data_IF_748961361278
#
_entry.id   IF_748961361278
#
_cell.length_a   1.000
_cell.length_b   1.000
_cell.length_c   1.000
_cell.angle_alpha   90.00
_cell.angle_beta   90.00
_cell.angle_gamma   90.00
#
_symmetry.space_group_name_H-M   'P 1'
#
loop_
_entity.id
_entity.type
_entity.pdbx_description
1 polymer ?
#
# COMPACT_ATOMS: atom_id res chain seq x y z
N UNK A 1 38.65 10.74 -35.70
CA UNK A 1 38.01 11.18 -36.56
C UNK A 1 36.34 11.28 -35.30
N UNK A 2 36.44 12.71 -35.14
CA UNK A 2 35.33 13.04 -34.26
C UNK A 2 33.74 13.52 -34.90
N UNK A 3 32.71 12.65 -34.55
CA UNK A 3 31.37 12.66 -35.04
C UNK A 3 30.64 14.07 -34.58
N UNK A 4 30.19 14.60 -35.60
CA UNK A 4 29.65 15.89 -35.71
C UNK A 4 28.44 16.64 -34.37
N UNK A 5 28.73 17.17 -33.84
CA UNK A 5 27.36 17.78 -32.70
C UNK A 5 26.44 17.95 -33.82
N UNK A 6 25.67 17.49 -33.26
CA UNK A 6 23.76 18.19 -33.92
C UNK A 6 23.43 19.10 -32.69
N UNK A 7 23.45 20.54 -33.22
CA UNK A 7 22.88 21.35 -32.42
C UNK A 7 21.21 21.31 -32.86
N UNK A 8 20.60 21.06 -31.66
CA UNK A 8 19.55 20.75 -31.71
C UNK A 8 18.51 22.43 -31.32
N UNK A 9 18.45 23.32 -31.95
CA UNK A 9 17.66 24.60 -31.61
C UNK A 9 16.27 24.63 -30.60
N UNK A 10 16.15 25.81 -30.10
CA UNK A 10 15.03 25.89 -28.84
C UNK A 10 13.71 25.57 -29.48
N UNK A 11 13.09 25.83 -30.66
CA UNK A 11 12.65 26.12 -31.54
C UNK A 11 11.51 24.67 -32.08
N UNK A 12 12.34 23.47 -32.15
CA UNK A 12 11.66 22.09 -32.33
C UNK A 12 11.05 21.75 -31.46
N UNK A 13 11.25 22.13 -30.15
CA UNK A 13 10.76 21.34 -28.68
C UNK A 13 9.35 22.43 -28.24
N UNK A 14 8.90 23.35 -28.74
CA UNK A 14 7.98 24.11 -29.02
C UNK A 14 6.52 23.69 -29.55
N UNK A 15 7.10 23.50 -31.27
CA UNK A 15 6.27 22.87 -31.92
C UNK A 15 5.80 21.72 -31.99
N UNK A 16 6.52 20.79 -31.21
CA UNK A 16 5.59 19.51 -30.60
C UNK A 16 4.96 19.23 -29.53
N UNK A 17 4.71 20.61 -28.99
CA UNK A 17 3.68 20.94 -27.62
C UNK A 17 2.75 20.87 -28.20
N UNK A 18 2.05 21.89 -29.27
CA UNK A 18 1.03 22.09 -29.51
C UNK A 18 0.47 21.68 -30.29
N UNK A 19 0.43 20.14 -30.52
CA UNK A 19 -0.40 19.08 -31.12
C UNK A 19 -0.78 18.15 -30.14
N UNK A 20 -1.59 18.30 -29.40
CA UNK A 20 -2.19 17.47 -29.02
C UNK A 20 -3.40 16.49 -29.65
N UNK A 21 -3.20 15.34 -29.62
CA UNK A 21 -4.49 14.30 -30.76
C UNK A 21 -5.57 14.66 -30.01
N UNK A 22 -6.05 15.47 -30.82
CA UNK A 22 -8.08 15.88 -30.36
C UNK A 22 -8.48 14.43 -31.01
N UNK A 23 -8.83 13.04 -30.34
CA UNK A 23 -9.24 12.14 -30.75
C UNK A 23 -10.35 12.40 -29.85
N UNK A 24 -11.55 11.87 -30.85
CA UNK A 24 -12.90 11.47 -30.49
C UNK A 24 -13.36 10.80 -29.79
N UNK A 25 -12.30 9.58 -29.82
CA UNK A 25 -12.66 8.31 -28.90
C UNK A 25 -12.64 8.93 -27.36
N UNK A 26 -11.95 10.00 -26.87
CA UNK A 26 -12.40 10.24 -25.39
C UNK A 26 -13.56 10.28 -25.15
N UNK A 27 -14.22 11.00 -25.91
CA UNK A 27 -15.73 11.84 -25.83
C UNK A 27 -16.57 11.01 -26.37
N UNK A 28 -16.39 10.01 -27.21
CA UNK A 28 -17.20 8.90 -27.37
C UNK A 28 -17.34 7.97 -26.66
N UNK A 29 -16.17 7.66 -25.79
CA UNK A 29 -16.28 6.72 -24.27
C UNK A 29 -16.40 6.97 -23.60
N UNK A 30 -16.53 8.22 -23.16
CA UNK A 30 -17.36 9.33 -22.14
C UNK A 30 -18.64 8.94 -22.45
N UNK A 31 -19.29 9.22 -23.45
CA UNK A 31 -20.61 9.33 -24.18
C UNK A 31 -21.46 7.83 -23.91
N UNK A 32 -20.62 6.93 -24.59
CA UNK A 32 -20.79 5.73 -24.40
C UNK A 32 -21.04 5.16 -23.09
N UNK A 33 -20.33 5.30 -22.03
CA UNK A 33 -20.29 5.24 -21.22
C UNK A 33 -21.89 5.95 -20.08
N UNK A 34 -21.99 7.43 -20.47
CA UNK A 34 -23.34 7.85 -19.91
C UNK A 34 -24.19 7.30 -20.80
N UNK A 35 -24.85 6.38 -21.60
CA UNK A 35 -25.88 6.10 -22.06
C UNK A 35 -26.12 4.43 -21.29
N UNK A 36 -24.67 3.94 -21.16
CA UNK A 36 -24.69 2.29 -20.14
C UNK A 36 -25.46 2.92 -18.44
N UNK A 37 -25.01 4.12 -18.19
CA UNK A 37 -25.17 4.96 -16.83
C UNK A 37 -26.46 4.06 -16.06
N UNK A 38 -27.30 3.27 -16.77
CA UNK A 38 -28.17 2.77 -16.33
C UNK A 38 -28.42 2.09 -15.26
N UNK A 39 -27.04 1.29 -14.90
CA UNK A 39 -26.71 0.12 -14.07
C UNK A 39 -25.72 -0.08 -13.41
N UNK A 40 -24.81 1.06 -13.40
CA UNK A 40 -23.69 1.03 -12.46
C UNK A 40 -23.47 1.96 -11.27
N UNK A 41 -24.90 2.34 -10.57
CA UNK A 41 -24.64 2.76 -9.30
C UNK A 41 -23.77 1.40 -8.43
N UNK A 42 -22.72 1.17 -8.51
CA UNK A 42 -21.86 0.74 -7.62
C UNK A 42 -21.82 2.18 -6.44
N UNK A 43 -22.47 1.36 -5.10
CA UNK A 43 -22.61 2.49 -4.05
C UNK A 43 -21.16 2.67 -4.01
N UNK A 44 -21.21 4.05 -4.03
CA UNK A 44 -19.86 4.75 -3.44
C UNK A 44 -19.59 4.59 -2.02
N UNK A 45 -20.44 4.37 -1.32
CA UNK A 45 -20.73 4.15 0.10
C UNK A 45 -19.75 3.15 0.92
N UNK A 46 -19.35 2.37 0.49
CA UNK A 46 -18.27 1.13 1.07
C UNK A 46 -16.92 1.14 0.87
N UNK A 47 -16.48 1.99 1.98
CA UNK A 47 -14.76 2.33 1.81
C UNK A 47 -14.36 1.42 2.18
N UNK A 48 -14.21 0.02 2.65
CA UNK A 48 -14.21 -0.89 3.64
C UNK A 48 -15.25 -2.24 2.93
N UNK A 49 -13.91 -3.04 3.27
CA UNK A 49 -13.94 -4.21 2.92
C UNK A 49 -14.59 -4.78 4.10
N UNK A 50 -16.01 -4.80 4.30
CA UNK A 50 -16.92 -5.50 5.00
C UNK A 50 -16.58 -7.13 5.12
N UNK A 51 -16.26 -7.04 6.41
CA UNK A 51 -16.44 -8.88 6.25
C UNK A 51 -17.60 -9.80 5.88
N UNK A 52 -17.42 -10.65 5.11
CA UNK A 52 -19.46 -11.38 5.00
C UNK A 52 -19.98 -11.56 6.36
N UNK A 53 -19.34 -12.28 7.62
CA UNK A 53 -19.72 -12.19 8.66
C UNK A 53 -20.75 -10.51 9.15
N UNK A 54 -19.79 -9.57 9.23
CA UNK A 54 -20.63 -8.40 9.67
C UNK A 54 -21.71 -8.13 8.75
N UNK A 55 -21.33 -8.02 7.46
CA UNK A 55 -22.86 -8.29 6.02
C UNK A 55 -23.89 -9.18 7.07
N UNK A 56 -23.57 -10.23 7.10
CA UNK A 56 -24.80 -11.11 7.47
C UNK A 56 -25.38 -10.80 8.57
N UNK A 57 -24.80 -9.66 9.55
CA UNK A 57 -25.33 -9.70 10.87
C UNK A 57 -26.27 -8.57 10.72
N UNK A 58 -26.05 -7.43 9.77
CA UNK A 58 -27.38 -6.46 9.48
C UNK A 58 -26.86 -5.54 10.60
N UNK A 59 -25.55 -5.35 10.76
CA UNK A 59 -24.94 -4.08 11.42
C UNK A 59 -25.23 -2.93 11.06
N UNK A 60 -25.51 -1.58 11.28
CA UNK A 60 -25.48 -0.43 11.01
C UNK A 60 -24.20 0.34 10.99
N UNK A 61 -23.31 0.28 10.16
CA UNK A 61 -21.85 0.60 10.14
C UNK A 61 -22.18 1.87 9.81
N UNK A 62 -21.22 2.46 11.33
CA UNK A 62 -21.62 4.44 10.94
C UNK A 62 -20.17 4.68 10.57
N UNK A 63 -19.97 5.48 9.27
CA UNK A 63 -18.52 5.57 9.18
C UNK A 63 -18.57 6.96 9.61
N UNK A 64 -17.54 7.74 10.44
CA UNK A 64 -17.25 8.93 10.88
C UNK A 64 -16.21 9.73 9.47
N UNK A 65 -15.30 8.87 9.05
CA UNK A 65 -14.40 9.66 8.10
C UNK A 65 -14.02 8.63 7.05
N UNK A 66 -12.65 8.81 6.17
CA UNK A 66 -12.23 7.29 5.78
C UNK A 66 -11.21 6.76 6.39
N UNK A 67 -11.05 6.82 7.80
CA UNK A 67 -10.65 5.75 8.15
C UNK A 67 -11.21 5.16 10.11
N UNK A 68 -12.08 5.61 10.08
CA UNK A 68 -12.94 5.62 11.02
C UNK A 68 -14.54 5.35 11.11
N UNK A 69 -14.98 3.70 11.90
CA UNK A 69 -15.82 3.40 11.69
C UNK A 69 -16.22 2.82 12.98
N UNK A 70 -17.50 3.53 13.40
CA UNK A 70 -17.64 2.84 14.79
C UNK A 70 -19.23 2.67 14.96
N UNK A 71 -18.94 1.29 15.38
CA UNK A 71 -19.91 0.36 15.50
C UNK A 71 -21.01 0.99 17.08
N UNK A 72 -22.34 0.44 17.22
CA UNK A 72 -23.49 0.92 18.35
C UNK A 72 -22.71 0.15 19.22
N UNK A 73 -21.93 -1.19 20.03
CA UNK A 73 -21.56 -1.55 20.90
C UNK A 73 -20.13 -0.52 21.36
N UNK A 74 -20.08 0.13 20.41
CA UNK A 74 -18.46 1.13 20.55
C UNK A 74 -17.44 0.51 20.00
N UNK A 75 -17.34 -0.93 19.59
CA UNK A 75 -16.22 -1.08 18.67
C UNK A 75 -15.92 0.02 17.83
N UNK A 76 -14.02 0.08 18.01
CA UNK A 76 -13.59 1.41 16.66
C UNK A 76 -13.26 0.71 16.04
N UNK A 77 -13.35 0.30 14.98
CA UNK A 77 -12.84 -0.01 13.38
C UNK A 77 -12.22 1.00 12.85
N UNK A 78 -10.88 0.84 12.78
CA UNK A 78 -9.62 1.42 12.13
C UNK A 78 -9.26 0.96 11.02
N UNK A 79 -9.37 2.08 9.63
CA UNK A 79 -8.87 1.36 8.12
C UNK A 79 -7.69 1.65 7.77
N UNK A 80 -6.96 0.29 7.84
CA UNK A 80 -6.18 0.30 7.15
C UNK A 80 -5.21 0.35 5.75
N UNK A 81 -4.89 1.52 5.21
CA UNK A 81 -4.45 2.14 3.95
C UNK A 81 -3.49 0.85 3.21
N UNK A 82 -2.31 0.59 4.35
CA UNK A 82 -1.04 -0.14 4.20
C UNK A 82 -0.87 -1.66 4.31
N UNK A 83 -0.19 -2.11 3.64
CA UNK A 83 -0.21 -3.90 3.13
C UNK A 83 0.86 -4.20 4.65
N UNK A 84 0.22 -5.17 5.83
CA UNK A 84 1.19 -5.95 6.92
C UNK A 84 1.78 -6.67 5.69
N UNK A 85 3.01 -6.94 5.99
CA UNK A 85 3.77 -7.66 4.98
C UNK A 85 4.79 -8.31 6.79
N UNK A 86 4.51 -8.01 7.75
CA UNK A 86 5.23 -8.99 8.88
C UNK A 86 5.83 -7.48 9.82
N UNK A 87 6.16 -5.94 9.02
CA UNK A 87 6.41 -4.56 9.72
C UNK A 87 5.74 -4.27 10.86
N UNK A 88 4.39 -4.63 11.22
CA UNK A 88 3.87 -4.08 12.18
C UNK A 88 2.96 -2.88 11.84
N UNK A 89 2.58 -2.77 10.95
CA UNK A 89 2.17 -1.28 10.45
C UNK A 89 0.16 -1.54 11.06
N UNK A 90 0.01 -3.03 10.82
CA UNK A 90 -1.56 -3.05 11.52
C UNK A 90 -1.74 -2.97 12.92
N UNK A 91 -0.30 -2.75 13.66
CA UNK A 91 -0.70 -1.87 14.57
C UNK A 91 -0.49 -0.58 15.13
N UNK A 92 0.74 -0.15 14.71
CA UNK A 92 1.74 0.86 14.96
C UNK A 92 0.80 1.87 14.09
N UNK A 93 -0.06 1.38 12.66
CA UNK A 93 -0.66 3.13 12.28
C UNK A 93 -2.16 3.20 13.42
N UNK A 94 -2.57 2.10 13.18
CA UNK A 94 -4.15 2.27 14.26
C UNK A 94 -3.90 2.76 15.61
N UNK A 95 -2.38 2.26 15.89
CA UNK A 95 -2.07 2.99 17.14
C UNK A 95 -2.07 4.52 17.49
N UNK A 96 -1.28 5.17 16.57
CA UNK A 96 -1.86 6.25 15.99
C UNK A 96 -2.60 7.52 16.17
N UNK A 97 -3.93 6.47 15.45
CA UNK A 97 -5.10 7.13 15.11
C UNK A 97 -5.88 7.07 16.31
N UNK A 98 -6.11 5.44 16.96
CA UNK A 98 -6.31 5.38 18.14
C UNK A 98 -5.99 6.51 19.15
N UNK A 99 -4.82 7.14 19.98
CA UNK A 99 -4.49 7.77 20.42
C UNK A 99 -4.89 8.92 20.53
N UNK A 100 -5.14 9.28 19.31
CA UNK A 100 -5.40 11.00 19.10
C UNK A 100 -7.13 10.72 19.38
N UNK A 101 -7.99 9.75 18.67
CA UNK A 101 -9.40 9.66 19.11
C UNK A 101 -9.61 9.59 20.15
N UNK A 102 -9.12 9.04 21.37
CA UNK A 102 -9.08 8.83 22.69
C UNK A 102 -9.53 7.24 22.41
N UNK A 103 -9.71 6.10 21.89
CA UNK A 103 -9.97 5.06 21.27
C UNK A 103 -10.13 4.25 22.60
N UNK A 104 -10.85 3.59 22.90
CA UNK A 104 -10.41 2.30 24.19
C UNK A 104 -9.62 0.92 23.30
N UNK A 105 -8.38 0.99 23.54
CA UNK A 105 -7.28 0.15 22.95
C UNK A 105 -7.88 -1.25 22.62
N UNK A 106 -8.52 -1.75 23.63
CA UNK A 106 -9.06 -3.09 23.80
C UNK A 106 -10.23 -3.51 22.79
N UNK A 107 -11.08 -2.26 22.38
CA UNK A 107 -12.17 -2.57 21.44
C UNK A 107 -11.95 -1.75 20.18
N UNK A 108 -10.15 -1.50 19.94
CA UNK A 108 -9.99 -1.32 18.55
C UNK A 108 -10.00 -2.94 17.42
N UNK A 109 -10.57 -2.60 16.19
CA UNK A 109 -10.32 -3.31 15.38
C UNK A 109 -9.77 -3.15 14.37
N UNK A 110 -8.97 -3.45 13.37
CA UNK A 110 -8.68 -3.07 12.22
C UNK A 110 -9.12 -3.73 10.81
N UNK A 111 -9.59 -3.40 9.97
CA UNK A 111 -9.95 -3.41 9.02
C UNK A 111 -9.09 -2.85 7.44
N UNK A 112 -8.80 -4.00 6.29
CA UNK A 112 -7.51 -2.87 5.38
C UNK A 112 -9.16 -2.46 4.38
N UNK A 113 -8.59 -0.99 4.41
CA UNK A 113 -9.22 -0.34 3.18
C UNK A 113 -8.77 -0.53 1.67
N UNK A 114 -9.88 -0.58 0.82
CA UNK A 114 -9.86 -0.46 -0.54
C UNK A 114 -9.27 0.48 -1.07
N UNK A 115 -8.40 0.48 -2.41
CA UNK A 115 -8.09 1.66 -3.14
C UNK A 115 -8.63 2.89 -3.13
N UNK A 116 -8.58 3.97 -2.90
CA UNK A 116 -9.46 5.31 -2.85
C UNK A 116 -8.49 7.01 -3.38
N UNK A 117 -8.58 7.79 -3.47
CA UNK A 117 -8.01 8.87 -3.49
C UNK A 117 -7.29 9.47 -1.79
N UNK A 118 -8.18 9.11 -1.08
CA UNK A 118 -7.58 10.03 0.53
C UNK A 118 -6.86 8.77 1.10
N UNK A 119 -6.22 7.69 0.41
CA UNK A 119 -5.70 6.93 1.07
C UNK A 119 -4.03 6.88 0.28
N UNK A 120 -3.87 7.64 -1.25
CA UNK A 120 -2.46 8.31 -1.58
C UNK A 120 -2.11 9.63 -1.48
N UNK A 121 -0.87 8.54 -1.01
CA UNK A 121 0.64 9.66 -0.47
C UNK A 121 1.17 10.12 -2.37
N UNK A 122 1.71 11.64 -2.19
CA UNK A 122 3.22 11.93 -3.08
C UNK A 122 3.96 10.50 -2.73
N UNK A 123 4.59 9.17 -3.54
CA UNK A 123 5.93 9.09 -3.29
C UNK A 123 6.99 9.83 -3.98
N UNK A 124 8.38 10.29 -3.74
CA UNK A 124 8.89 10.95 -4.03
C UNK A 124 9.16 10.94 -5.87
N UNK A 125 8.88 12.15 -6.06
CA UNK A 125 8.67 12.15 -7.60
C UNK A 125 7.62 11.51 -8.76
N UNK A 126 6.31 10.91 -8.07
CA UNK A 126 5.57 10.14 -8.97
C UNK A 126 3.92 11.00 -8.29
N UNK A 127 3.37 10.28 -9.30
CA UNK A 127 1.66 10.46 -9.44
C UNK A 127 1.56 10.12 -7.58
N UNK A 128 0.04 10.62 -6.89
CA UNK A 128 -0.40 10.35 -5.58
C UNK A 128 -0.93 8.73 -6.13
N UNK A 129 0.01 7.90 -5.25
CA UNK A 129 -0.36 6.45 -5.06
C UNK A 129 -0.39 6.22 -3.70
N UNK A 130 -1.32 4.52 -3.57
CA UNK A 130 -1.86 4.08 -2.28
C UNK A 130 -0.76 2.99 -2.55
N UNK A 131 0.87 3.06 -2.10
CA UNK A 131 2.04 2.45 -1.93
C UNK A 131 2.48 2.21 -0.51
N UNK A 132 3.39 0.64 -0.49
CA UNK A 132 3.58 0.76 1.04
C UNK A 132 5.28 0.07 0.47
N UNK A 133 6.38 1.00 0.94
CA UNK A 133 7.55 0.88 0.33
C UNK A 133 8.28 1.96 1.06
N UNK A 134 9.95 1.63 0.81
CA UNK A 134 10.83 2.80 1.31
C UNK A 134 10.52 3.13 2.69
N UNK A 135 10.33 2.11 3.69
CA UNK A 135 10.09 2.70 5.17
C UNK A 135 9.28 4.04 5.63
N UNK A 136 8.33 4.47 4.63
CA UNK A 136 7.69 5.47 4.26
C UNK A 136 6.32 5.30 4.99
N UNK A 137 6.26 4.54 5.62
CA UNK A 137 4.18 4.33 5.74
C UNK A 137 4.48 4.91 7.28
N UNK A 138 5.13 4.87 8.55
CA UNK A 138 4.70 5.49 9.30
C UNK A 138 5.02 7.55 9.20
N UNK A 139 6.00 7.68 8.24
CA UNK A 139 6.31 9.15 8.03
C UNK A 139 5.21 9.77 7.22
N UNK A 140 4.52 8.86 6.41
CA UNK A 140 3.54 9.63 5.38
C UNK A 140 2.33 9.80 6.08
N UNK A 141 1.87 9.13 7.07
CA UNK A 141 0.37 8.45 7.53
C UNK A 141 0.35 9.03 9.39
N UNK A 142 1.78 9.45 9.87
CA UNK A 142 1.60 9.98 10.95
C UNK A 142 0.54 10.93 11.40
N UNK A 143 0.97 11.79 10.57
CA UNK A 143 -0.01 13.07 11.03
C UNK A 143 -1.23 13.27 10.58
N UNK A 144 -1.66 12.76 9.27
CA UNK A 144 -2.70 12.43 8.36
C UNK A 144 -3.54 11.32 9.18
N UNK A 145 -3.04 10.42 10.04
CA UNK A 145 -4.00 9.31 11.11
C UNK A 145 -4.44 10.48 12.52
N UNK A 146 -3.24 11.37 12.70
CA UNK A 146 -3.46 12.13 13.56
C UNK A 146 -4.77 13.20 13.37
N UNK A 147 -4.81 13.67 12.21
CA UNK A 147 -5.63 14.65 11.84
C UNK A 147 -7.28 13.80 12.11
N UNK A 148 -7.23 12.46 11.08
CA UNK A 148 -8.33 11.78 11.37
C UNK A 148 -8.81 11.47 12.48
N UNK A 149 -8.23 10.84 13.20
CA UNK A 149 -8.57 10.61 14.69
C UNK A 149 -8.99 11.95 15.38
N UNK A 150 -8.33 13.31 15.50
CA UNK A 150 -8.54 14.29 16.08
C UNK A 150 -10.39 14.92 15.35
N UNK A 151 -10.08 14.50 14.00
CA UNK A 151 -11.60 15.24 13.42
C UNK A 151 -12.72 13.84 14.71
N UNK A 152 -12.72 12.87 14.31
CA UNK A 152 -13.46 12.32 14.74
C UNK A 152 -14.27 12.41 16.23
N UNK A 153 -12.72 12.51 16.85
CA UNK A 153 -13.15 13.22 18.43
C UNK A 153 -13.81 14.43 18.62
N UNK A 154 -13.17 15.43 17.98
CA UNK A 154 -13.90 16.62 17.75
C UNK A 154 -15.67 16.75 17.33
N UNK A 155 -15.88 15.81 16.82
CA UNK A 155 -17.49 15.38 16.24
C UNK A 155 -18.34 14.80 17.52
N UNK A 156 -17.26 14.01 17.86
CA UNK A 156 -18.24 13.00 18.82
C UNK A 156 -18.68 13.91 20.16
N UNK A 157 -16.99 14.51 20.28
CA UNK A 157 -17.59 15.96 21.54
C UNK A 157 -18.51 16.68 21.28
N UNK A 158 -18.83 17.38 20.04
CA UNK A 158 -19.79 18.33 19.58
C UNK A 158 -21.66 17.51 19.91
N UNK A 159 -21.27 16.63 19.43
CA UNK A 159 -22.74 16.06 19.69
C UNK A 159 -22.77 15.38 21.54
N UNK A 160 -21.82 14.80 22.15
CA UNK A 160 -21.99 14.55 23.56
C UNK A 160 -22.42 15.94 24.14
N UNK A 161 -21.64 17.45 23.85
CA UNK A 161 -21.99 18.67 24.52
C UNK A 161 -23.14 18.91 24.49
N UNK A 162 -24.24 19.09 22.56
CA UNK A 162 -25.42 19.40 23.30
C UNK A 162 -26.26 18.32 23.37
N UNK A 163 -26.28 17.52 23.34
CA UNK A 163 -26.83 15.70 24.44
C UNK A 163 -26.63 16.80 26.05
N UNK A 164 -25.41 16.88 26.65
CA UNK A 164 -25.42 17.64 27.83
C UNK A 164 -25.83 18.77 28.11
N UNK A 165 -26.20 19.39 27.07
CA UNK A 165 -26.04 20.65 27.37
C UNK A 165 -25.17 21.85 28.07
N UNK A 166 -24.08 21.45 26.91
CA UNK A 166 -22.58 22.07 27.67
C UNK A 166 -21.97 23.05 26.92
N UNK A 167 -20.79 23.25 27.27
CA UNK A 167 -19.82 23.72 26.04
C UNK A 167 -18.80 22.63 25.61
N UNK A 168 -18.75 22.46 24.33
CA UNK A 168 -17.29 21.27 23.97
C UNK A 168 -16.35 21.42 25.13
N UNK A 169 -16.05 22.83 25.36
CA UNK A 169 -14.87 22.97 26.07
C UNK A 169 -14.84 22.03 27.81
N UNK A 170 -16.26 21.76 27.76
CA UNK A 170 -16.41 21.66 29.21
C UNK A 170 -16.80 20.04 29.49
N UNK A 171 -16.29 19.05 28.13
CA UNK A 171 -16.39 17.78 28.01
C UNK A 171 -14.50 17.00 27.65
N UNK A 172 -14.61 16.18 28.41
CA UNK A 172 -13.13 14.93 27.61
C UNK A 172 -13.50 13.68 27.32
N UNK A 173 -12.20 13.34 26.40
CA UNK A 173 -12.88 11.97 26.13
C UNK A 173 -11.25 11.29 26.60
N UNK A 174 -12.21 9.78 26.67
CA UNK A 174 -10.81 8.77 27.36
C UNK A 174 -11.86 7.62 27.38
N UNK A 175 -10.37 6.16 26.61
CA UNK A 175 -11.46 5.10 26.32
C UNK A 175 -12.89 5.02 25.80
N UNK A 176 -12.96 5.56 24.80
CA UNK A 176 -13.85 5.48 23.60
C UNK A 176 -15.22 6.15 24.89
N UNK A 177 -15.10 6.93 25.03
CA UNK A 177 -16.23 8.26 25.88
C UNK A 177 -16.08 9.63 25.72
N UNK A 178 -17.32 10.21 25.92
CA UNK A 178 -16.97 12.15 26.06
C UNK A 178 -17.72 11.78 27.84
N UNK A 179 -16.89 12.55 28.77
CA UNK A 179 -17.51 12.24 29.47
C UNK A 179 -17.26 14.04 29.97
N UNK A 180 -18.30 14.81 31.03
CA UNK A 180 -18.48 16.01 31.55
C UNK A 180 -18.36 15.85 33.04
N UNK A 181 -17.38 16.40 32.93
CA UNK A 181 -16.44 15.90 34.41
C UNK A 181 -17.33 16.82 35.50
N UNK A 182 -17.90 17.69 35.75
CA UNK A 182 -18.29 18.97 36.73
C UNK A 182 -19.68 18.06 37.11
N UNK A 183 -20.25 17.01 36.08
CA UNK A 183 -21.49 16.09 36.09
C UNK A 183 -21.41 15.04 36.38
N UNK A 184 -20.16 14.19 36.17
CA UNK A 184 -19.65 12.45 35.72
C UNK A 184 -20.85 11.91 34.66
N UNK A 185 -21.74 13.09 33.85
CA UNK A 185 -21.97 12.31 32.88
C UNK A 185 -21.43 11.71 32.03
N UNK A 186 -21.21 10.44 31.32
CA UNK A 186 -20.42 10.19 29.89
C UNK A 186 -21.47 9.78 28.93
N UNK A 187 -20.97 9.71 27.89
CA UNK A 187 -21.61 8.83 26.90
C UNK A 187 -20.71 8.02 25.94
N UNK A 188 -21.02 6.91 25.58
CA UNK A 188 -19.84 6.36 24.50
C UNK A 188 -20.08 6.55 23.30
N UNK A 189 -18.66 6.21 22.09
CA UNK A 189 -18.82 6.89 20.96
C UNK A 189 -19.76 6.08 19.84
N UNK A 190 -20.09 5.00 20.34
CA UNK A 190 -21.36 3.64 19.91
C UNK A 190 -22.36 4.15 19.65
N UNK A 191 -22.85 5.39 21.03
CA UNK A 191 -24.33 6.33 21.60
C UNK A 191 -24.05 7.49 20.63
N UNK A 192 -22.99 7.99 20.15
CA UNK A 192 -22.93 9.34 19.31
C UNK A 192 -22.15 9.25 17.84
N UNK A 193 -21.76 7.76 17.77
CA UNK A 193 -21.26 7.71 16.52
C UNK A 193 -22.42 8.06 14.63
N UNK A 194 -23.89 7.85 15.29
CA UNK A 194 -24.79 7.75 13.85
C UNK A 194 -24.87 9.51 13.87
N UNK A 195 -24.66 10.24 15.32
CA UNK A 195 -25.12 11.73 14.93
C UNK A 195 -23.59 12.55 14.23
N UNK A 196 -22.45 12.07 15.18
CA UNK A 196 -21.66 12.29 14.64
C UNK A 196 -21.11 12.46 13.26
N UNK A 197 -21.32 11.42 12.68
CA UNK A 197 -21.34 10.66 11.24
C UNK A 197 -22.25 11.88 9.93
N UNK A 198 -22.65 12.84 10.88
CA UNK A 198 -23.93 13.73 10.28
C UNK A 198 -23.11 15.10 10.33
N UNK A 199 -21.98 15.30 11.01
CA UNK A 199 -21.52 16.77 11.19
C UNK A 199 -20.28 16.62 10.30
N UNK A 200 -20.11 18.21 9.59
CA UNK A 200 -19.39 18.55 8.85
C UNK A 200 -17.84 18.14 10.04
N UNK A 201 -16.61 17.85 9.31
CA UNK A 201 -15.36 17.59 10.12
C UNK A 201 -14.74 18.74 9.74
N UNK A 202 -14.20 19.18 10.77
CA UNK A 202 -13.11 20.28 11.04
C UNK A 202 -11.44 20.22 10.09
N UNK A 203 -11.40 20.92 9.29
CA UNK A 203 -10.77 20.52 8.60
C UNK A 203 -9.17 21.00 8.99
N UNK A 204 -9.15 21.51 10.46
CA UNK A 204 -8.00 21.58 10.94
C UNK A 204 -8.01 21.44 12.57
N UNK A 205 -8.36 20.48 12.71
CA UNK A 205 -8.38 19.68 14.68
C UNK A 205 -7.55 20.28 15.56
N UNK A 206 -7.96 20.38 16.43
CA UNK A 206 -6.61 20.00 17.47
C UNK A 206 -6.12 19.23 18.07
N UNK A 207 -5.15 19.01 17.41
CA UNK A 207 -4.36 17.70 17.93
C UNK A 207 -3.69 17.95 19.55
N UNK A 208 -3.24 16.85 19.83
CA UNK A 208 -2.90 16.24 21.24
C UNK A 208 -1.66 16.67 21.64
N UNK A 209 -0.75 17.34 22.44
CA UNK A 209 0.41 17.48 22.57
C UNK A 209 1.01 16.01 22.86
N UNK A 210 2.03 16.10 22.98
CA UNK A 210 3.01 14.97 23.17
C UNK A 210 2.68 14.54 24.71
N UNK A 211 2.17 15.31 25.91
CA UNK A 211 2.13 14.69 27.12
C UNK A 211 0.65 14.20 27.03
N UNK A 212 0.06 14.25 26.20
CA UNK A 212 -1.27 13.97 26.06
C UNK A 212 -1.63 12.75 25.57
N UNK A 213 -0.34 12.10 24.87
CA UNK A 213 -0.28 11.09 24.09
C UNK A 213 -0.24 9.74 25.06
N UNK A 214 -1.67 8.84 24.90
CA UNK A 214 -1.72 7.11 26.13
C UNK A 214 -1.05 6.19 25.19
N UNK A 215 -1.55 6.37 24.17
CA UNK A 215 -0.85 5.09 23.35
C UNK A 215 0.56 5.51 22.25
N UNK A 216 0.49 6.51 21.63
CA UNK A 216 1.79 6.92 20.94
C UNK A 216 2.90 6.71 22.03
N UNK A 217 3.91 6.04 21.77
CA UNK A 217 5.22 5.84 22.49
C UNK A 217 5.25 5.05 23.46
N UNK A 218 4.41 4.10 23.39
CA UNK A 218 4.24 3.08 24.55
C UNK A 218 3.99 1.49 23.99
N UNK A 219 4.49 0.66 24.53
CA UNK A 219 4.92 -0.75 23.82
C UNK A 219 3.39 -1.43 24.26
N UNK A 220 2.73 -1.54 22.80
CA UNK A 220 1.38 -2.37 22.99
C UNK A 220 1.74 -3.81 22.38
N UNK A 221 0.75 -4.87 22.65
CA UNK A 221 0.63 -6.09 22.09
C UNK A 221 -0.09 -5.87 20.58
N UNK A 222 0.90 -6.47 19.90
CA UNK A 222 0.32 -6.16 18.31
C UNK A 222 -1.43 -7.18 18.30
N UNK A 223 -1.62 -6.56 17.45
CA UNK A 223 -3.39 -6.78 17.49
C UNK A 223 -3.55 -8.08 16.24
N UNK A 224 -2.47 -7.89 15.59
CA UNK A 224 -2.25 -9.14 14.70
C UNK A 224 -1.72 -10.81 15.18
N UNK A 225 -1.10 -10.50 15.81
CA UNK A 225 -0.82 -11.82 16.84
C UNK A 225 -1.10 -13.21 17.22
N UNK A 226 -2.65 -12.66 17.77
CA UNK A 226 -3.89 -13.62 18.35
C UNK A 226 -3.72 -14.50 16.67
N UNK A 227 -4.26 -14.17 16.05
CA UNK A 227 -4.68 -15.23 14.84
C UNK A 227 -3.18 -16.04 14.54
N UNK A 228 -2.51 -14.88 14.75
CA UNK A 228 -0.69 -15.73 13.82
C UNK A 228 -0.68 -16.91 14.87
N UNK A 229 -1.06 -16.96 15.98
CA UNK A 229 0.01 -18.37 16.86
C UNK A 229 -1.61 -19.03 17.19
N UNK A 230 -2.40 -18.61 16.86
CA UNK A 230 -3.74 -19.86 17.09
C UNK A 230 -4.35 -20.52 15.69
N UNK A 231 -3.60 -20.50 14.50
CA UNK A 231 -3.55 -20.63 13.49
C UNK A 231 -5.38 -20.27 12.70
N UNK A 232 -5.70 -19.09 13.12
CA UNK A 232 -6.53 -18.35 12.33
C UNK A 232 -6.59 -17.26 11.70
N UNK A 233 -5.20 -16.96 11.22
CA UNK A 233 -4.39 -15.65 9.89
C UNK A 233 -5.10 -16.30 8.67
N UNK A 234 -5.28 -15.55 8.29
CA UNK A 234 -5.63 -15.94 6.73
C UNK A 234 -4.54 -14.78 5.78
N UNK A 235 -3.79 -15.98 5.35
CA UNK A 235 -2.96 -15.26 4.28
C UNK A 235 -3.56 -15.21 2.76
N UNK A 236 -2.45 -14.67 1.91
CA UNK A 236 -2.82 -14.50 0.60
C UNK A 236 -3.41 -16.20 -0.36
N UNK A 237 -1.94 -17.08 0.07
CA UNK A 237 -2.28 -18.09 0.17
C UNK A 237 -3.43 -18.90 0.44
N UNK A 238 -4.20 -18.43 1.40
CA UNK A 238 -5.38 -19.69 1.91
C UNK A 238 -6.27 -19.10 0.95
N UNK A 239 -6.69 -17.65 0.47
CA UNK A 239 -7.86 -17.46 -0.21
C UNK A 239 -8.03 -18.60 -0.73
N UNK A 240 -9.22 -18.98 -0.86
CA UNK A 240 -10.01 -20.12 -1.48
C UNK A 240 -11.37 -19.27 -2.36
N UNK A 241 -11.71 -19.90 -3.62
CA UNK A 241 -12.48 -18.99 -4.64
C UNK A 241 -13.64 -20.78 -4.70
N UNK A 242 -14.85 -21.08 -4.67
CA UNK A 242 -15.39 -21.64 -5.26
C UNK A 242 -15.25 -22.25 -6.77
N UNK A 243 -14.77 -23.70 -7.30
CA UNK A 243 -14.22 -23.78 -8.57
C UNK A 243 -12.84 -22.70 -9.43
N UNK A 244 -11.81 -22.58 -8.03
CA UNK A 244 -10.61 -21.83 -8.32
C UNK A 244 -9.62 -22.86 -8.98
N UNK A 245 -8.35 -22.68 -9.91
CA UNK A 245 -7.57 -23.09 -10.46
C UNK A 245 -6.08 -22.68 -9.73
N UNK A 246 -5.43 -23.29 -9.40
CA UNK A 246 -4.04 -23.46 -9.43
C UNK A 246 -3.18 -23.35 -9.94
N UNK A 247 -2.11 -21.98 -10.31
CA UNK A 247 -1.43 -21.65 -11.24
C UNK A 247 0.39 -22.00 -10.44
N UNK A 248 1.24 -22.98 -10.80
CA UNK A 248 2.76 -22.48 -10.60
C UNK A 248 3.66 -21.45 -11.78
N UNK A 249 3.99 -21.21 -11.26
CA UNK A 249 4.96 -20.05 -12.43
C UNK A 249 6.56 -20.50 -12.50
N UNK A 250 6.84 -20.20 -13.47
CA UNK A 250 8.66 -20.26 -14.18
C UNK A 250 8.38 -19.18 -15.03
N UNK A 251 9.62 -18.69 -13.98
CA UNK A 251 10.41 -17.17 -14.90
C UNK A 251 11.07 -17.35 -15.12
N UNK A 252 11.90 -16.59 -16.16
CA UNK A 252 12.93 -16.32 -16.78
C UNK A 252 14.22 -16.62 -15.72
N UNK A 253 15.66 -16.92 -15.67
CA UNK A 253 16.23 -17.48 -14.76
C UNK A 253 17.09 -16.01 -15.36
N UNK A 254 17.01 -14.82 -15.96
CA UNK A 254 18.16 -14.09 -15.82
C UNK A 254 16.72 -12.83 -16.27
N UNK A 255 16.95 -11.56 -15.53
CA UNK A 255 16.16 -10.61 -15.62
C UNK A 255 15.79 -9.64 -17.31
N UNK A 256 14.82 -9.78 -17.23
CA UNK A 256 14.46 -9.19 -18.70
C UNK A 256 14.25 -10.62 -19.82
N UNK A 257 14.92 -11.86 -19.29
CA UNK A 257 14.53 -13.11 -20.18
C UNK A 257 12.93 -12.94 -20.49
N UNK A 258 13.08 -13.86 -21.80
CA UNK A 258 11.71 -14.21 -22.28
C UNK A 258 11.52 -15.81 -22.77
N UNK A 259 10.48 -16.20 -22.69
CA UNK A 259 10.46 -17.85 -23.11
C UNK A 259 10.08 -17.49 -24.57
N UNK A 260 10.56 -18.49 -25.30
CA UNK A 260 10.68 -18.85 -26.58
C UNK A 260 9.92 -19.65 -27.17
N UNK A 261 10.00 -20.97 -26.54
CA UNK A 261 9.63 -22.33 -26.61
C UNK A 261 8.97 -22.97 -25.43
N UNK A 262 8.36 -24.15 -25.40
CA UNK A 262 8.17 -24.90 -24.70
C UNK A 262 8.29 -26.44 -25.34
N UNK A 263 9.02 -26.54 -25.57
CA UNK A 263 9.20 -28.27 -26.58
C UNK A 263 8.23 -29.54 -25.78
N UNK A 264 8.20 -29.54 -24.55
CA UNK A 264 7.36 -30.52 -24.26
C UNK A 264 5.88 -29.91 -23.64
N UNK A 265 5.35 -29.15 -24.33
CA UNK A 265 4.62 -28.39 -23.88
C UNK A 265 2.40 -29.49 -23.88
N UNK A 266 2.95 -29.85 -25.02
CA UNK A 266 1.47 -31.11 -25.18
C UNK A 266 1.82 -32.27 -23.92
N UNK A 267 2.81 -32.75 -23.53
CA UNK A 267 2.74 -33.72 -22.72
C UNK A 267 2.78 -33.16 -21.26
N UNK A 268 3.25 -31.74 -20.85
CA UNK A 268 2.81 -31.44 -19.71
C UNK A 268 1.13 -31.23 -19.53
N UNK A 269 0.62 -30.52 -20.59
CA UNK A 269 -0.84 -30.67 -20.77
C UNK A 269 -1.34 -31.88 -20.89
N UNK A 270 -1.21 -32.86 -21.36
CA UNK A 270 -1.63 -34.09 -21.10
C UNK A 270 -1.76 -35.02 -19.46
N UNK A 271 -0.55 -34.19 -18.57
CA UNK A 271 -0.80 -34.85 -17.43
C UNK A 271 -2.37 -34.51 -16.71
N UNK A 272 -2.05 -35.76 -15.78
CA UNK A 272 -3.53 -35.83 -14.96
C UNK A 272 -3.72 -34.60 -13.94
N UNK A 273 -5.00 -33.82 -14.07
CA UNK A 273 -4.78 -32.53 -13.33
C UNK A 273 -4.45 -31.27 -13.69
N UNK A 274 -3.54 -31.67 -15.09
CA UNK A 274 -3.23 -30.01 -15.60
C UNK A 274 -4.49 -29.63 -16.70
N UNK A 275 -4.57 -28.24 -16.31
CA UNK A 275 -5.83 -27.83 -17.33
C UNK A 275 -4.97 -27.03 -18.60
N UNK A 276 -3.94 -26.14 -18.73
CA UNK A 276 -2.96 -25.96 -19.29
C UNK A 276 -2.13 -25.18 -18.60
N UNK A 277 -1.21 -24.83 -20.09
CA UNK A 277 -0.29 -24.23 -19.80
C UNK A 277 -0.09 -22.85 -20.63
N UNK A 278 -0.36 -21.82 -19.71
CA UNK A 278 -0.06 -20.41 -20.54
C UNK A 278 1.31 -19.23 -20.34
N UNK A 279 1.35 -19.08 -21.54
CA UNK A 279 2.89 -18.37 -21.76
C UNK A 279 2.10 -16.52 -21.70
N UNK A 280 3.06 -16.53 -20.39
CA UNK A 280 3.02 -14.48 -20.06
C UNK A 280 4.45 -14.07 -20.67
N UNK A 281 4.43 -13.04 -20.88
CA UNK A 281 5.56 -11.74 -21.27
C UNK A 281 6.87 -12.70 -20.97
N UNK A 282 6.89 -12.88 -19.77
CA UNK A 282 8.06 -13.50 -19.00
C UNK A 282 8.41 -14.65 -18.24
N UNK A 283 7.28 -15.44 -17.91
CA UNK A 283 6.38 -16.58 -17.52
C UNK A 283 6.75 -17.53 -18.46
N UNK A 284 6.29 -18.77 -17.88
CA UNK A 284 5.45 -19.97 -18.14
C UNK A 284 4.50 -20.52 -16.95
N UNK A 285 3.22 -20.83 -16.96
CA UNK A 285 2.42 -20.77 -16.05
C UNK A 285 1.81 -22.23 -16.35
N UNK A 286 1.67 -22.96 -15.39
CA UNK A 286 1.11 -24.35 -15.46
C UNK A 286 -0.29 -23.99 -14.79
N UNK A 287 -1.00 -24.48 -15.00
CA UNK A 287 -2.80 -24.39 -14.64
C UNK A 287 -3.28 -25.62 -14.35
N UNK A 288 -3.78 -26.16 -13.10
CA UNK A 288 -4.01 -27.14 -12.58
C UNK A 288 -4.98 -27.17 -11.82
N UNK A 289 -5.62 -28.18 -11.24
CA UNK A 289 -6.85 -28.45 -10.27
C UNK A 289 -6.40 -28.42 -8.90
N UNK A 290 -5.25 -28.56 -8.35
CA UNK A 290 -4.27 -28.15 -7.49
C UNK A 290 -2.85 -27.87 -7.93
N UNK A 291 -2.30 -27.23 -6.66
CA UNK A 291 -1.17 -26.41 -6.53
C UNK A 291 -0.16 -27.93 -6.76
N UNK A 292 -0.35 -28.76 -6.04
CA UNK A 292 1.19 -29.86 -6.07
C UNK A 292 1.44 -30.76 -7.53
N UNK A 293 0.28 -30.45 -8.56
CA UNK A 293 -0.07 -30.90 -9.66
C UNK A 293 0.76 -29.28 -10.47
N UNK A 294 0.09 -28.39 -10.30
CA UNK A 294 0.80 -27.30 -11.21
C UNK A 294 2.11 -27.40 -11.04
N UNK A 295 2.48 -27.53 -9.91
CA UNK A 295 3.75 -27.05 -9.69
C UNK A 295 4.84 -28.34 -10.00
N UNK A 296 4.33 -29.17 -9.83
CA UNK A 296 4.92 -31.04 -10.49
C UNK A 296 5.59 -31.01 -12.08
N UNK A 297 4.28 -30.54 -12.57
CA UNK A 297 4.26 -30.17 -14.08
C UNK A 297 4.64 -29.34 -14.24
N UNK A 298 4.89 -27.93 -13.83
CA UNK A 298 5.72 -26.95 -13.89
C UNK A 298 7.07 -26.91 -13.66
N UNK A 299 7.61 -27.79 -12.82
CA UNK A 299 8.82 -28.09 -12.76
C UNK A 299 9.40 -29.65 -13.93
N UNK A 300 9.03 -29.31 -14.53
CA UNK A 300 9.23 -30.80 -15.66
C UNK A 300 9.04 -30.04 -17.17
N UNK A 301 8.56 -28.81 -17.36
CA UNK A 301 8.95 -27.78 -18.34
C UNK A 301 10.03 -27.81 -18.66
N UNK A 302 10.55 -28.00 -19.93
CA UNK A 302 11.36 -27.85 -21.48
C UNK A 302 11.25 -26.80 -21.81
N UNK A 303 11.70 -25.56 -21.36
CA UNK A 303 11.24 -24.32 -21.88
C UNK A 303 13.26 -23.64 -22.69
N UNK A 304 12.61 -23.20 -23.83
CA UNK A 304 13.87 -22.33 -24.17
C UNK A 304 13.71 -21.18 -23.93
N UNK A 305 14.60 -20.46 -23.44
CA UNK A 305 14.58 -19.01 -22.95
C UNK A 305 15.69 -18.10 -24.11
N UNK A 306 14.93 -17.20 -24.23
CA UNK A 306 16.01 -15.68 -24.48
C UNK A 306 16.86 -15.38 -23.12
N UNK A 307 17.96 -14.87 -22.90
CA UNK A 307 18.52 -15.04 -22.21
C UNK A 307 17.93 -13.43 -21.89
N UNK A 308 17.77 -12.68 -21.25
CA UNK A 308 17.82 -11.31 -20.83
C UNK A 308 19.59 -10.78 -20.49
N UNK A 309 19.66 -9.50 -19.68
CA UNK A 309 20.92 -9.52 -19.46
C UNK A 309 21.38 -9.90 -18.41
N UNK A 310 22.41 -10.26 -18.76
CA UNK A 310 23.48 -11.29 -17.76
C UNK A 310 24.54 -10.59 -17.27
N UNK A 311 24.77 -10.01 -15.97
CA UNK A 311 25.43 -10.00 -15.50
C UNK A 311 25.80 -10.70 -14.00
N UNK A 312 26.50 -11.00 -14.47
CA UNK A 312 27.64 -11.68 -12.77
C UNK A 312 27.70 -10.58 -11.61
N UNK A 313 27.54 -11.15 -10.45
CA UNK A 313 28.47 -10.19 -8.89
C UNK A 313 29.54 -9.46 -9.94
N UNK A 314 30.41 -10.08 -10.70
CA UNK A 314 31.96 -9.88 -10.20
C UNK A 314 31.74 -8.57 -11.49
N UNK A 315 31.41 -8.98 -12.60
CA UNK A 315 30.70 -7.56 -13.35
C UNK A 315 30.04 -6.84 -13.01
N UNK A 316 29.19 -6.65 -11.99
CA UNK A 316 28.58 -5.56 -11.52
C UNK A 316 29.56 -4.59 -10.89
N UNK A 317 30.04 -5.49 -9.58
CA UNK A 317 31.11 -4.55 -8.81
C UNK A 317 32.15 -4.19 -9.84
N UNK A 318 32.49 -4.54 -10.92
CA UNK A 318 34.05 -3.81 -11.39
C UNK A 318 33.13 -2.57 -11.92
N UNK A 319 31.94 -3.05 -13.04
CA UNK A 319 31.25 -1.50 -13.41
C UNK A 319 31.00 -0.26 -12.30
N UNK A 320 31.00 -0.95 -11.10
CA UNK A 320 30.16 0.26 -9.51
C UNK A 320 31.82 1.20 -9.88
N UNK A 321 32.92 0.49 -9.76
CA UNK A 321 34.04 0.40 -8.82
C UNK A 321 34.63 1.61 -9.99
N UNK A 322 34.79 0.94 -11.36
CA UNK A 322 34.78 1.79 -12.63
C UNK A 322 33.84 3.78 -12.31
N UNK A 323 32.98 3.87 -12.36
CA UNK A 323 32.18 4.63 -12.01
C UNK A 323 32.35 5.65 -10.70
N UNK A 324 32.61 4.89 -9.82
CA UNK A 324 33.37 5.87 -8.52
C UNK A 324 34.79 6.65 -9.16
N UNK A 325 35.40 6.48 -10.26
CA UNK A 325 36.56 7.15 -10.48
C UNK A 325 36.67 7.86 -11.59
N UNK A 326 35.17 7.38 -12.35
CA UNK A 326 34.69 8.26 -13.99
C UNK A 326 34.58 9.58 -14.01
N UNK A 327 34.29 10.51 -13.05
CA UNK A 327 33.73 11.40 -12.79
C UNK A 327 32.42 11.93 -13.23
N UNK A 328 31.72 10.89 -13.59
CA UNK A 328 30.68 11.45 -14.75
C UNK A 328 29.38 11.00 -13.77
N UNK A 329 29.12 10.56 -12.52
CA UNK A 329 28.12 10.87 -11.43
C UNK A 329 27.83 12.40 -11.02
N UNK A 330 26.53 12.39 -11.13
CA UNK A 330 25.63 13.51 -11.01
C UNK A 330 25.81 13.84 -9.37
N UNK A 331 25.74 14.90 -9.39
CA UNK A 331 25.57 15.43 -7.78
C UNK A 331 24.16 15.78 -7.44
N UNK A 332 23.92 14.89 -6.52
CA UNK A 332 22.73 14.27 -5.79
C UNK A 332 22.24 15.43 -4.52
N UNK A 333 23.39 15.70 -3.78
CA UNK A 333 23.30 16.60 -2.81
C UNK A 333 24.64 17.53 -2.86
N UNK A 334 24.52 18.83 -2.86
CA UNK A 334 25.75 19.20 -3.01
C UNK A 334 25.48 20.69 -1.74
N UNK A 335 26.13 20.10 -0.39
CA UNK A 335 26.08 21.13 0.74
C UNK A 335 27.59 21.49 1.48
N UNK A 336 28.20 22.71 1.58
CA UNK A 336 29.64 22.73 1.95
C UNK A 336 30.36 22.64 1.22
N UNK A 337 31.86 22.27 1.12
CA UNK A 337 32.50 22.18 0.49
C UNK A 337 33.83 20.51 0.84
N UNK A 338 32.81 19.58 1.02
CA UNK A 338 33.62 18.47 1.41
C UNK A 338 34.87 17.98 0.38
N UNK A 339 34.25 18.65 -1.07
CA UNK A 339 35.99 18.13 -1.88
C UNK A 339 37.29 18.55 -1.59
N UNK A 340 37.00 20.27 -0.89
CA UNK A 340 37.68 20.58 -0.81
C UNK A 340 38.34 20.67 0.20
N UNK A 341 37.72 20.04 1.45
CA UNK A 341 38.16 19.97 2.71
C UNK A 341 39.65 18.85 2.67
N UNK A 342 38.77 17.72 1.82
CA UNK A 342 39.43 16.12 1.63
C UNK A 342 40.53 16.58 0.99
N UNK A 343 40.42 17.48 -0.15
CA UNK A 343 41.73 17.73 -0.99
C UNK A 343 42.74 18.80 -0.13
N UNK A 344 42.51 19.60 0.91
CA UNK A 344 43.30 20.65 1.51
C UNK A 344 43.81 19.90 2.65
N UNK A 345 43.86 18.62 3.05
CA UNK A 345 44.46 17.33 3.78
C UNK A 345 43.49 17.45 4.95
N UNK A 346 44.43 16.94 6.02
CA UNK A 346 44.69 17.26 7.78
C UNK A 346 44.80 18.41 8.46
N UNK A 347 45.47 19.58 7.20
CA UNK A 347 46.24 20.69 8.16
C UNK A 347 44.88 21.77 7.79
N UNK A 348 44.06 21.37 7.75
CA UNK A 348 42.53 22.53 7.85
C UNK A 348 41.75 22.04 8.47
N UNK A 349 42.12 21.41 9.47
CA UNK A 349 41.14 20.98 10.81
C UNK A 349 42.14 20.47 11.65
N UNK A 350 41.69 21.28 12.82
CA UNK A 350 42.40 20.62 14.14
C UNK A 350 42.31 19.28 14.53
N UNK A 351 43.12 18.81 14.77
CA UNK A 351 42.82 17.48 15.26
C UNK A 351 42.52 15.92 14.07
N UNK A 352 42.13 16.79 12.80
CA UNK A 352 41.47 16.43 11.73
C UNK A 352 42.34 15.00 11.49
N UNK A 353 41.46 13.47 11.20
CA UNK A 353 42.15 12.31 11.13
C UNK A 353 41.87 11.72 9.49
N UNK A 354 42.18 11.54 8.23
CA UNK A 354 41.38 10.71 7.14
C UNK A 354 41.56 9.69 7.20
N UNK A 355 40.15 9.25 7.18
CA UNK A 355 40.34 7.72 6.88
C UNK A 355 39.74 7.26 5.48
N UNK A 356 40.21 6.53 4.68
CA UNK A 356 39.56 5.73 3.32
C UNK A 356 39.22 4.82 3.75
N UNK A 357 37.79 3.85 2.98
CA UNK A 357 37.67 3.22 3.29
C UNK A 357 36.27 2.72 2.10
N UNK A 358 36.43 1.57 1.67
CA UNK A 358 35.76 1.47 0.30
C UNK A 358 34.62 0.38 0.88
N UNK A 359 32.90 0.35 1.32
CA UNK A 359 31.79 -0.45 1.30
C UNK A 359 31.44 -1.13 0.14
N UNK A 360 31.02 -2.20 0.50
CA UNK A 360 30.21 -2.58 -0.48
C UNK A 360 28.85 -3.81 -0.14
N UNK A 361 28.15 -3.71 -0.88
CA UNK A 361 26.55 -3.92 -0.37
C UNK A 361 26.16 -4.91 -1.54
N UNK A 362 26.09 -6.33 -1.87
CA UNK A 362 25.16 -6.98 -2.66
C UNK A 362 24.11 -6.38 -2.95
N UNK A 363 23.47 -7.36 -3.96
CA UNK A 363 21.83 -7.47 -4.22
C UNK A 363 21.26 -8.13 -3.40
N UNK A 364 20.54 -8.07 -2.71
CA UNK A 364 19.43 -9.12 -1.72
C UNK A 364 18.17 -9.06 -1.91
N UNK A 365 17.21 -10.21 -1.60
CA UNK A 365 16.19 -10.50 -2.39
C UNK A 365 15.43 -10.52 -0.74
N UNK A 366 14.13 -9.47 -0.73
CA UNK A 366 13.24 -9.28 0.59
C UNK A 366 13.25 -10.50 1.19
N UNK A 367 12.78 -12.24 0.48
CA UNK A 367 13.14 -13.03 0.69
C UNK A 367 11.80 -13.11 2.16
N UNK A 368 10.32 -12.41 1.76
CA UNK A 368 9.46 -12.47 2.68
C UNK A 368 8.65 -14.08 3.30
N UNK A 369 8.19 -14.19 3.91
CA UNK A 369 8.39 -15.44 4.77
C UNK A 369 6.44 -15.94 4.48
N UNK A 370 5.86 -14.60 3.77
CA UNK A 370 4.28 -15.47 2.90
C UNK A 370 5.04 -15.57 1.42
N UNK A 371 5.22 -16.72 0.94
CA UNK A 371 5.64 -17.09 -0.30
C UNK A 371 4.88 -15.77 -1.64
N UNK A 372 5.58 -15.36 -2.56
CA UNK A 372 5.03 -14.34 -2.97
C UNK A 372 3.74 -15.42 -3.82
N UNK A 373 2.14 -14.80 -3.27
CA UNK A 373 1.35 -15.45 -4.60
C UNK A 373 0.02 -14.24 -4.71
N UNK A 374 -1.08 -14.64 -5.64
CA UNK A 374 -2.24 -13.70 -5.69
C UNK A 374 -3.27 -14.53 -6.18
N UNK A 375 -4.31 -14.75 -5.36
CA UNK A 375 -5.80 -15.05 -6.23
C UNK A 375 -6.31 -13.74 -6.67
N UNK A 376 -7.16 -14.68 -8.11
CA UNK A 376 -7.84 -13.44 -9.06
C UNK A 376 -9.45 -14.00 -9.52
N UNK A 377 -9.91 -13.37 -9.24
CA UNK A 377 -11.62 -13.80 -9.40
C UNK A 377 -12.04 -12.95 -10.30
N UNK A 378 -12.42 -13.26 -11.31
CA UNK A 378 -13.04 -12.44 -12.47
C UNK A 378 -14.23 -12.67 -12.99
N UNK A 379 -15.11 -11.77 -12.36
CA UNK A 379 -16.49 -11.67 -12.04
C UNK A 379 -17.20 -11.41 -13.61
N UNK A 380 -17.36 -12.19 -14.58
CA UNK A 380 -17.64 -11.47 -15.76
C UNK A 380 -18.94 -10.59 -16.52
N UNK A 381 -19.80 -11.11 -15.15
CA UNK A 381 -21.29 -11.07 -15.36
C UNK A 381 -21.49 -9.75 -14.79
N UNK A 382 -20.77 -9.28 -13.75
CA UNK A 382 -20.68 -7.99 -13.04
C UNK A 382 -19.76 -7.07 -13.45
N UNK A 383 -18.42 -7.50 -14.08
CA UNK A 383 -17.33 -6.21 -14.92
C UNK A 383 -16.37 -6.69 -14.10
N UNK A 384 -16.75 -7.27 -12.97
CA UNK A 384 -15.74 -6.96 -12.02
C UNK A 384 -14.28 -8.21 -11.62
N UNK A 385 -13.33 -7.24 -11.28
CA UNK A 385 -12.44 -8.60 -10.81
C UNK A 385 -11.99 -8.00 -9.27
N UNK A 386 -11.83 -9.46 -8.06
CA UNK A 386 -11.20 -9.18 -7.27
C UNK A 386 -9.73 -9.65 -7.24
N UNK A 387 -9.23 -9.13 -6.45
CA UNK A 387 -7.47 -9.68 -6.41
C UNK A 387 -7.26 -9.84 -5.32
N UNK A 388 -7.13 -10.79 -4.27
CA UNK A 388 -6.12 -10.78 -3.05
C UNK A 388 -4.31 -11.43 -3.26
N UNK A 389 -3.56 -10.61 -2.36
CA UNK A 389 -2.64 -11.19 -2.17
C UNK A 389 -1.65 -9.97 -1.25
N UNK A 390 -0.67 -9.79 -1.30
CA UNK A 390 0.48 -8.92 -0.46
C UNK A 390 1.27 -7.97 -0.99
N UNK A 391 -0.44 -7.14 -1.65
CA UNK A 391 0.03 -5.85 -2.78
C UNK A 391 0.48 -4.71 -2.17
N UNK A 392 1.52 -4.21 -2.30
CA UNK A 392 2.15 -3.36 -1.91
C UNK A 392 1.86 -1.71 -2.79
N UNK A 393 1.50 -2.11 -3.80
CA UNK A 393 0.58 -0.72 -5.01
C UNK A 393 -0.29 -1.04 -5.33
N UNK A 394 -1.63 -0.77 -4.44
CA UNK A 394 -2.81 -1.08 -4.84
C UNK A 394 -3.16 -0.07 -5.90
N UNK A 395 -3.18 0.97 -5.68
CA UNK A 395 -3.65 1.94 -6.92
C UNK A 395 -2.60 1.82 -8.52
N UNK A 396 -1.62 0.96 -8.22
CA UNK A 396 -1.02 0.40 -9.83
C UNK A 396 -1.81 -0.72 -10.16
N UNK A 397 -2.73 -1.63 -9.58
CA UNK A 397 -3.47 -2.51 -10.42
C UNK A 397 -4.90 -2.01 -10.22
N UNK A 398 -5.48 -1.10 -9.58
CA UNK A 398 -6.66 -0.27 -9.91
C UNK A 398 -6.63 0.46 -11.26
N UNK A 399 -5.80 1.09 -11.71
CA UNK A 399 -5.84 2.04 -13.00
C UNK A 399 -5.53 1.33 -14.27
N UNK A 400 -5.18 0.27 -14.32
CA UNK A 400 -5.27 -0.48 -15.64
C UNK A 400 -6.29 -1.58 -16.44
#
# INVERSE_FOLDING_TARGET
MPLPNAERTTADVNEAASQAPTSPSRRHWLKGMSLAAGSLLVPISASWVVSPEARAAGETLVEINDWIRIDADGTTVLGLSQCEVGQGVYTGLPQVLADELDADWRRVRVEFVTARDAYRTAAANEALQQFVGASMSATLFYERLRIAGAQAREALVAVAARRFGVRTTNCVTREGRVIHPQSGRSLGYGELAAEAAKLPLNSHPRLKNEAAHALIGKSVSRLDTPSKVDGSAVFGIDVKVPGMLFGAVRMAPTTGGVPLSVRNRDAIKARKGVHDVVQARDAIIVVASDYWCAKQACDALDIEWKAGAAADSATILAQRRAALVDGKAGIATDVGDAPGLIAAGVSGVAGGKRVTAEYHTPYIVHATMEPVNATVHVRKAQGEIEVWGPIQGRTKFAGR
#
